data_IF_467401261168
#
_entry.id   IF_467401261168
#
_cell.length_a   1.000
_cell.length_b   1.000
_cell.length_c   1.000
_cell.angle_alpha   90.00
_cell.angle_beta   90.00
_cell.angle_gamma   90.00
#
_symmetry.space_group_name_H-M   'P 1'
#
loop_
_entity.id
_entity.type
_entity.pdbx_description
1 polymer ?
#
# COMPACT_ATOMS: atom_id res chain seq x y z
N UNK A 1 12.65 -12.99 -18.00
CA UNK A 1 11.82 -13.54 -16.25
C UNK A 1 11.68 -12.13 -15.57
N UNK A 2 10.00 -11.79 -15.55
CA UNK A 2 9.48 -10.88 -14.91
C UNK A 2 9.97 -10.68 -13.48
N UNK A 3 11.01 -9.58 -13.21
CA UNK A 3 11.02 -9.61 -11.53
C UNK A 3 9.66 -9.62 -10.75
N UNK A 4 9.45 -10.27 -9.52
CA UNK A 4 8.52 -10.46 -8.53
C UNK A 4 8.60 -9.14 -8.06
N UNK A 5 7.45 -8.18 -8.17
CA UNK A 5 7.33 -7.17 -7.64
C UNK A 5 6.29 -6.82 -5.88
N UNK A 6 7.08 -6.97 -4.74
CA UNK A 6 5.76 -6.85 -4.01
C UNK A 6 5.22 -5.73 -3.67
N UNK A 7 3.46 -5.37 -3.99
CA UNK A 7 2.89 -4.54 -3.73
C UNK A 7 2.11 -4.22 -2.04
N UNK A 8 1.72 -3.28 -1.80
CA UNK A 8 1.40 -3.39 -0.49
C UNK A 8 0.47 -2.08 -0.53
N UNK A 9 -0.88 -1.77 -0.01
CA UNK A 9 -1.61 -0.55 -0.26
C UNK A 9 -2.15 -0.57 1.60
N UNK A 10 -1.90 0.16 2.27
CA UNK A 10 -2.08 0.39 3.68
C UNK A 10 -2.99 1.56 3.53
N UNK A 11 -4.26 1.38 4.37
CA UNK A 11 -5.58 2.64 4.85
C UNK A 11 -5.49 2.38 6.18
N UNK A 12 -5.04 4.05 6.90
CA UNK A 12 -5.45 3.84 8.40
C UNK A 12 -6.23 4.83 8.50
N UNK A 13 -6.93 5.18 9.64
CA UNK A 13 -7.62 6.26 10.28
C UNK A 13 -8.17 6.02 11.70
N UNK A 14 -8.81 7.26 12.40
CA UNK A 14 -9.10 7.09 13.31
C UNK A 14 -10.71 6.79 13.43
N UNK A 15 -11.41 6.34 14.22
CA UNK A 15 -12.59 6.26 14.97
C UNK A 15 -13.62 6.43 16.28
N UNK A 16 -14.62 6.73 16.26
CA UNK A 16 -15.24 6.93 17.84
C UNK A 16 -15.91 5.57 18.22
N UNK A 17 -15.88 4.53 17.44
CA UNK A 17 -16.74 3.57 17.48
C UNK A 17 -16.66 3.16 18.97
N UNK A 18 -17.68 2.79 19.46
CA UNK A 18 -17.78 1.85 21.15
C UNK A 18 -17.88 0.20 20.82
N UNK A 19 -17.74 -0.21 21.46
CA UNK A 19 -17.69 -2.11 22.18
C UNK A 19 -18.74 -2.76 20.78
N UNK A 20 -19.63 -2.46 21.28
CA UNK A 20 -20.76 -3.08 20.33
C UNK A 20 -20.72 -2.39 19.08
N UNK A 21 -20.67 -1.36 19.30
CA UNK A 21 -20.50 -0.77 17.33
C UNK A 21 -18.79 -1.37 16.66
N UNK A 22 -18.11 -1.64 17.32
CA UNK A 22 -16.75 -2.13 17.07
C UNK A 22 -17.21 -3.60 16.14
N UNK A 23 -18.20 -4.76 16.93
CA UNK A 23 -18.27 -6.39 16.26
C UNK A 23 -19.13 -5.87 15.64
N UNK A 24 -20.40 -4.63 15.44
CA UNK A 24 -21.49 -4.43 14.36
C UNK A 24 -20.08 -4.59 12.87
N UNK A 25 -19.46 -3.40 13.30
CA UNK A 25 -18.36 -3.00 11.42
C UNK A 25 -17.62 -3.90 11.27
N UNK A 26 -17.10 -5.15 12.28
CA UNK A 26 -16.27 -6.48 11.87
C UNK A 26 -17.37 -6.47 11.22
N UNK A 27 -19.00 -7.33 11.00
CA UNK A 27 -19.40 -8.36 10.40
C UNK A 27 -20.15 -7.58 8.83
N UNK A 28 -20.16 -5.87 9.41
CA UNK A 28 -20.35 -5.09 7.83
C UNK A 28 -19.12 -5.53 6.79
N UNK A 29 -17.77 -5.36 7.69
CA UNK A 29 -16.62 -4.94 6.32
C UNK A 29 -16.51 -6.40 6.34
N UNK A 30 -16.72 -7.45 6.88
CA UNK A 30 -16.77 -8.80 6.25
C UNK A 30 -17.42 -9.40 5.53
N UNK A 31 -18.96 -8.71 5.33
CA UNK A 31 -19.61 -8.80 4.49
C UNK A 31 -19.89 -8.38 3.12
N UNK A 32 -18.54 -6.86 3.67
CA UNK A 32 -18.26 -6.39 2.16
C UNK A 32 -17.03 -7.07 1.17
N UNK A 33 -16.24 -7.76 2.27
CA UNK A 33 -15.25 -8.53 1.34
C UNK A 33 -15.14 -9.62 0.83
N UNK A 34 -16.57 -10.47 1.83
CA UNK A 34 -16.48 -11.93 1.41
C UNK A 34 -17.29 -11.54 -0.51
N UNK A 35 -17.82 -10.60 -0.74
CA UNK A 35 -18.33 -10.49 -1.64
C UNK A 35 -17.43 -9.76 -2.91
N UNK A 36 -16.30 -9.72 -2.19
CA UNK A 36 -15.14 -9.33 -3.36
C UNK A 36 -14.34 -10.91 -3.54
N UNK A 37 -13.13 -10.67 -4.74
CA UNK A 37 -12.48 -12.16 -5.00
C UNK A 37 -11.68 -12.26 -4.16
N UNK A 38 -10.81 -11.01 -3.67
CA UNK A 38 -9.37 -11.23 -2.76
C UNK A 38 -9.41 -11.93 -1.51
N UNK A 39 -8.57 -12.49 -0.92
CA UNK A 39 -8.45 -12.82 0.43
C UNK A 39 -9.04 -12.42 1.89
N UNK A 40 -9.42 -12.24 2.69
CA UNK A 40 -9.19 -11.34 3.94
C UNK A 40 -9.10 -12.39 5.36
N UNK A 41 -8.27 -11.09 5.91
CA UNK A 41 -8.41 -11.43 7.43
C UNK A 41 -9.13 -10.17 8.14
N UNK A 42 -9.32 -10.70 8.51
CA UNK A 42 -9.78 -9.36 9.90
C UNK A 42 -9.66 -9.72 11.58
N UNK A 43 -9.16 -8.87 12.29
CA UNK A 43 -8.96 -9.02 13.33
C UNK A 43 -9.16 -7.57 14.10
N UNK A 44 -10.26 -7.67 14.64
CA UNK A 44 -10.31 -7.38 16.04
C UNK A 44 -9.82 -7.25 17.35
N UNK A 45 -9.48 -6.28 17.85
CA UNK A 45 -8.61 -6.17 19.34
C UNK A 45 -10.25 -6.78 20.63
N UNK A 46 -11.19 -6.89 20.00
CA UNK A 46 -12.03 -7.13 21.01
C UNK A 46 -12.36 -8.41 21.54
N UNK A 47 -12.69 -9.19 22.18
CA UNK A 47 -12.84 -10.62 22.23
C UNK A 47 -13.47 -11.30 21.57
N UNK A 48 -13.43 -12.57 21.02
CA UNK A 48 -14.82 -13.00 19.96
C UNK A 48 -15.00 -12.51 18.80
N UNK A 49 -14.46 -11.19 18.36
CA UNK A 49 -14.74 -10.54 17.16
C UNK A 49 -13.47 -10.82 15.89
N UNK A 50 -12.64 -12.31 16.48
CA UNK A 50 -11.77 -12.01 14.76
C UNK A 50 -12.25 -13.33 13.87
N UNK A 51 -12.07 -12.66 12.94
CA UNK A 51 -13.07 -13.35 11.44
C UNK A 51 -11.87 -13.74 10.70
N UNK A 52 -11.58 -14.59 10.03
CA UNK A 52 -10.37 -15.01 9.03
C UNK A 52 -11.26 -15.83 7.73
N UNK A 53 -10.93 -15.98 7.23
CA UNK A 53 -11.55 -16.76 5.91
C UNK A 53 -10.27 -16.90 4.86
N UNK A 54 -9.71 -18.11 4.69
CA UNK A 54 -8.16 -18.41 4.45
C UNK A 54 -8.73 -19.35 3.18
N UNK A 55 -8.83 -19.41 1.73
CA UNK A 55 -9.08 -20.05 0.79
C UNK A 55 -10.17 -19.37 0.38
N UNK A 56 -10.02 -18.69 -1.04
CA UNK A 56 -10.42 -18.17 -2.31
C UNK A 56 -9.96 -18.91 -3.32
N UNK A 57 -11.01 -19.27 -4.32
CA UNK A 57 -10.27 -19.73 -5.50
C UNK A 57 -9.75 -18.85 -6.44
N UNK A 58 -8.39 -18.97 -6.48
CA UNK A 58 -7.69 -18.23 -7.09
C UNK A 58 -7.49 -16.21 -7.69
N UNK A 59 -7.79 -15.99 -6.35
CA UNK A 59 -7.47 -14.01 -6.13
C UNK A 59 -6.29 -13.68 -5.89
N UNK A 60 -5.47 -12.99 -6.21
CA UNK A 60 -4.09 -12.78 -6.28
C UNK A 60 -4.59 -11.23 -4.96
N UNK A 61 -4.07 -12.03 -4.13
CA UNK A 61 -3.69 -10.60 -2.86
C UNK A 61 -4.43 -10.75 -1.38
N UNK A 62 -3.82 -10.38 -0.24
CA UNK A 62 -4.82 -10.46 1.54
C UNK A 62 -4.90 -9.56 1.79
N UNK A 63 -6.13 -9.29 1.94
CA UNK A 63 -6.91 -7.88 2.94
C UNK A 63 -6.71 -8.60 4.04
N UNK A 64 -6.10 -7.87 4.86
CA UNK A 64 -6.20 -7.88 6.70
C UNK A 64 -6.45 -6.15 6.88
N UNK A 65 -7.52 -6.53 7.71
CA UNK A 65 -8.62 -5.24 8.21
C UNK A 65 -8.32 -5.42 9.94
N UNK A 66 -7.74 -5.01 10.46
CA UNK A 66 -7.72 -4.63 12.03
C UNK A 66 -8.08 -3.24 12.33
N UNK A 67 -9.10 -3.67 13.47
CA UNK A 67 -9.84 -2.53 13.85
C UNK A 67 -9.87 -2.49 15.61
N UNK A 68 -9.52 -1.37 16.09
CA UNK A 68 -8.93 -1.32 17.51
C UNK A 68 -10.60 -0.44 17.85
N UNK A 69 -10.56 -0.02 19.33
CA UNK A 69 -11.77 1.12 19.86
C UNK A 69 -11.66 2.08 19.35
N UNK A 70 -10.11 2.43 18.93
CA UNK A 70 -10.19 4.06 17.94
C UNK A 70 -9.69 4.24 17.17
N UNK A 71 -9.21 3.05 16.26
CA UNK A 71 -9.03 3.40 14.90
C UNK A 71 -8.57 1.61 14.43
N UNK A 72 -8.49 2.30 12.81
CA UNK A 72 -8.84 0.97 11.98
C UNK A 72 -7.58 1.16 11.41
N UNK A 73 -7.25 0.18 10.76
CA UNK A 73 -5.79 -0.19 9.54
C UNK A 73 -6.61 -1.35 8.29
N UNK A 74 -6.79 -0.95 7.37
CA UNK A 74 -6.69 -1.83 5.94
C UNK A 74 -5.39 -1.90 5.49
N UNK A 75 -4.83 -3.85 5.37
CA UNK A 75 -3.57 -3.43 4.35
C UNK A 75 -3.83 -4.64 3.27
N UNK A 76 -3.78 -4.30 2.11
CA UNK A 76 -3.57 -5.45 0.93
C UNK A 76 -2.21 -5.44 0.08
N UNK A 77 -1.98 -6.64 0.98
CA UNK A 77 -0.94 -7.15 -0.11
C UNK A 77 -1.00 -8.06 -1.55
N UNK A 78 -0.05 -7.98 -2.23
CA UNK A 78 0.27 -8.87 -3.38
C UNK A 78 1.37 -8.82 -4.02
N UNK A 79 1.23 -9.96 -4.84
CA UNK A 79 2.51 -10.21 -5.83
C UNK A 79 2.37 -9.60 -7.25
N UNK A 80 3.26 -9.06 -7.90
CA UNK A 80 2.92 -8.54 -9.75
C UNK A 80 1.47 -7.97 -9.51
N UNK A 81 0.75 -7.76 -8.79
CA UNK A 81 -0.23 -6.70 -8.93
C UNK A 81 -0.29 -5.35 -8.53
N UNK A 82 -1.28 -4.16 -9.31
CA UNK A 82 -1.29 -3.24 -9.15
C UNK A 82 -2.66 -2.89 -8.63
N UNK A 83 -3.48 -3.88 -8.99
CA UNK A 83 -4.68 -3.93 -9.05
C UNK A 83 -5.44 -3.91 -7.92
N UNK A 84 -5.41 -3.06 -7.05
CA UNK A 84 -5.68 -3.61 -5.66
C UNK A 84 -7.86 -3.73 -5.33
N UNK A 85 -7.91 -4.58 -4.64
CA UNK A 85 -9.37 -3.92 -4.72
C UNK A 85 -10.18 -2.99 -3.75
N UNK A 86 -9.91 -1.81 -4.53
CA UNK A 86 -9.97 -0.26 -4.09
C UNK A 86 -11.67 -0.05 -3.55
N UNK A 87 -12.32 -0.75 -4.17
CA UNK A 87 -13.70 -0.59 -3.95
C UNK A 87 -14.01 -0.86 -2.64
N UNK A 88 -13.35 -2.33 -2.22
CA UNK A 88 -13.42 -2.60 -0.88
C UNK A 88 -12.69 -1.81 0.37
N UNK A 89 -11.34 -1.68 -0.10
CA UNK A 89 -10.81 -0.83 1.10
C UNK A 89 -11.27 0.53 0.96
N UNK A 90 -11.55 1.05 0.36
CA UNK A 90 -12.44 1.99 0.44
C UNK A 90 -13.84 1.96 1.04
N UNK A 91 -14.48 0.86 1.13
CA UNK A 91 -15.44 0.76 2.25
C UNK A 91 -15.29 0.20 3.59
N UNK A 92 -14.07 -0.19 4.00
CA UNK A 92 -14.01 -0.40 5.31
C UNK A 92 -13.55 0.93 6.12
N UNK A 93 -13.00 2.22 5.30
CA UNK A 93 -13.44 3.88 5.82
C UNK A 93 -14.56 4.05 6.21
N UNK A 94 -15.53 3.82 5.27
CA UNK A 94 -16.96 4.32 4.99
C UNK A 94 -17.37 3.84 6.06
N UNK A 95 -17.84 2.61 6.29
CA UNK A 95 -18.32 1.67 7.66
C UNK A 95 -17.92 1.74 9.13
N UNK A 96 -16.52 2.18 9.44
CA UNK A 96 -16.18 2.38 10.26
C UNK A 96 -16.40 4.00 10.91
N UNK A 97 -17.06 4.99 9.89
CA UNK A 97 -17.52 6.10 10.44
C UNK A 97 -16.03 6.85 10.96
N UNK A 98 -15.10 7.07 9.95
CA UNK A 98 -13.88 7.54 10.63
C UNK A 98 -13.77 8.99 10.29
N UNK A 99 -13.46 9.47 11.99
CA UNK A 99 -13.46 10.88 12.65
C UNK A 99 -12.05 11.71 11.47
N UNK A 100 -12.21 12.05 10.33
CA UNK A 100 -11.84 12.87 9.44
C UNK A 100 -11.28 12.31 8.11
N UNK A 101 -9.86 12.39 8.50
CA UNK A 101 -9.02 11.97 6.94
C UNK A 101 -8.66 10.73 7.11
N UNK A 102 -8.44 9.76 6.17
CA UNK A 102 -7.67 8.23 6.38
C UNK A 102 -5.93 8.54 5.55
N UNK A 103 -5.12 8.22 5.98
CA UNK A 103 -4.08 8.00 5.80
C UNK A 103 -4.06 6.70 4.49
N UNK A 104 -3.39 6.79 3.74
CA UNK A 104 -3.30 6.11 2.57
C UNK A 104 -1.80 6.11 2.34
N UNK A 105 -0.79 4.77 2.52
CA UNK A 105 -0.02 4.25 2.09
C UNK A 105 0.09 3.44 1.14
N UNK A 106 1.15 3.58 0.06
CA UNK A 106 1.27 2.68 -0.97
C UNK A 106 2.55 2.20 -1.05
N UNK A 107 3.04 1.01 -0.95
CA UNK A 107 4.60 0.91 -1.24
C UNK A 107 4.80 -0.35 -2.26
N UNK A 108 5.95 -0.41 -2.91
CA UNK A 108 6.19 -1.76 -3.88
C UNK A 108 7.75 -1.31 -4.05
N UNK A 109 7.63 -2.77 -3.31
CA UNK A 109 9.41 -3.26 -3.35
C UNK A 109 9.45 -4.46 -4.98
N UNK A 110 10.57 -4.01 -5.57
CA UNK A 110 11.17 -4.49 -6.68
C UNK A 110 12.63 -4.69 -6.43
N UNK A 111 13.17 -6.37 -6.86
CA UNK A 111 14.01 -6.97 -5.91
C UNK A 111 14.75 -7.38 -7.13
N UNK A 112 16.34 -7.29 -6.63
CA UNK A 112 17.53 -7.34 -7.41
C UNK A 112 17.06 -6.52 -9.10
N UNK A 113 17.08 -4.99 -8.48
CA UNK A 113 17.25 -4.06 -9.42
C UNK A 113 19.30 -4.03 -9.39
N UNK A 114 19.65 -4.21 -11.15
CA UNK A 114 20.73 -4.04 -11.35
C UNK A 114 21.29 -2.53 -11.37
N UNK A 115 22.57 -2.19 -10.13
CA UNK A 115 23.07 -0.95 -10.37
C UNK A 115 23.90 -1.10 -11.06
N UNK A 116 24.36 0.05 -11.83
CA UNK A 116 25.38 0.14 -12.38
C UNK A 116 26.57 0.56 -11.87
N UNK A 117 28.12 0.01 -11.78
CA UNK A 117 28.82 0.04 -10.64
C UNK A 117 28.79 1.93 -10.42
N UNK A 118 28.47 2.66 -9.33
CA UNK A 118 29.32 3.78 -9.04
C UNK A 118 30.51 4.17 -9.52
N UNK A 119 31.19 3.82 -10.39
CA UNK A 119 32.73 4.82 -10.77
C UNK A 119 32.62 6.58 -9.89
N UNK A 120 33.37 6.04 -8.72
CA UNK A 120 33.82 7.16 -7.99
C UNK A 120 34.80 8.11 -9.01
N UNK A 121 34.68 9.20 -9.06
CA UNK A 121 36.23 9.76 -9.47
C UNK A 121 36.98 10.31 -8.22
N UNK A 122 38.12 9.24 -8.12
CA UNK A 122 39.14 9.02 -6.97
C UNK A 122 39.35 8.06 -6.63
N UNK A 123 39.25 6.14 -6.88
CA UNK A 123 39.38 5.62 -6.48
C UNK A 123 38.96 5.10 -4.94
N UNK A 124 38.58 5.30 -4.09
CA UNK A 124 37.79 5.04 -2.89
C UNK A 124 36.78 4.02 -3.00
N UNK A 125 37.01 2.93 -3.01
CA UNK A 125 36.14 1.68 -2.94
C UNK A 125 34.82 1.83 -1.77
N UNK A 126 33.26 1.61 -2.61
CA UNK A 126 32.34 2.04 -1.71
C UNK A 126 31.86 0.53 -0.65
N UNK A 127 32.51 0.91 0.46
CA UNK A 127 32.19 -0.56 1.41
C UNK A 127 31.16 0.46 1.85
N UNK A 128 30.26 1.46 2.19
CA UNK A 128 29.53 2.04 3.21
C UNK A 128 28.24 2.51 2.83
N UNK A 129 27.87 2.04 1.83
CA UNK A 129 26.35 2.49 1.32
C UNK A 129 25.08 1.75 1.57
N UNK A 130 25.00 0.85 2.33
CA UNK A 130 23.83 -0.15 2.89
C UNK A 130 22.58 0.51 2.16
N UNK A 131 22.45 1.44 2.25
CA UNK A 131 21.06 2.17 1.77
C UNK A 131 21.08 3.75 1.42
N UNK A 132 20.06 3.69 0.38
CA UNK A 132 20.55 5.20 -0.26
C UNK A 132 18.93 5.72 -0.37
N UNK A 133 18.79 6.88 0.12
CA UNK A 133 17.10 7.72 0.14
C UNK A 133 17.28 8.55 -1.07
N UNK A 134 16.17 8.60 -1.55
CA UNK A 134 15.86 9.86 -2.76
C UNK A 134 14.63 9.84 -2.55
N UNK A 135 13.81 10.91 -3.61
CA UNK A 135 13.02 11.20 -3.55
C UNK A 135 12.59 10.89 -5.48
N UNK A 136 11.23 10.95 -5.76
CA UNK A 136 11.07 10.60 -7.26
C UNK A 136 10.19 11.85 -7.56
N UNK A 137 10.45 12.29 -8.89
CA UNK A 137 9.42 13.17 -9.41
C UNK A 137 8.23 12.37 -10.02
N UNK A 138 7.55 13.83 -9.11
CA UNK A 138 5.88 12.82 -9.53
C UNK A 138 5.98 12.65 -11.08
N UNK A 139 4.99 11.77 -11.47
CA UNK A 139 4.35 11.49 -12.92
C UNK A 139 3.46 12.52 -13.06
N UNK A 140 3.59 13.09 -14.48
CA UNK A 140 3.11 13.98 -14.85
C UNK A 140 1.74 13.57 -14.96
N UNK A 141 1.26 14.76 -14.56
CA UNK A 141 -0.42 14.45 -14.04
C UNK A 141 -1.11 14.27 -15.39
N UNK A 142 -2.23 12.93 -15.81
CA UNK A 142 -2.83 12.40 -16.84
C UNK A 142 -4.27 13.25 -16.91
N UNK A 143 -4.49 14.30 -17.22
CA UNK A 143 -5.26 15.39 -17.07
C UNK A 143 -6.14 15.70 -15.68
N UNK A 144 -5.97 17.51 -16.20
CA UNK A 144 -7.17 18.27 -15.41
C UNK A 144 -7.80 18.35 -13.73
N UNK A 145 -6.56 18.15 -12.80
CA UNK A 145 -5.72 18.68 -11.85
C UNK A 145 -4.78 18.79 -11.55
N UNK A 146 -4.17 20.36 -12.12
CA UNK A 146 -2.84 20.61 -11.45
C UNK A 146 -3.20 21.10 -9.76
N UNK A 147 -1.90 20.32 -9.00
CA UNK A 147 -1.55 21.53 -8.53
C UNK A 147 -1.05 21.02 -6.88
N UNK A 148 -1.71 20.70 -5.94
CA UNK A 148 -2.10 20.21 -4.89
C UNK A 148 -2.37 19.03 -3.73
N UNK A 149 -2.60 18.16 -5.43
CA UNK A 149 -3.43 16.87 -5.04
C UNK A 149 -2.56 15.70 -5.28
N UNK A 150 -1.46 15.40 -5.25
CA UNK A 150 -1.07 14.27 -5.07
C UNK A 150 0.15 13.62 -4.07
N UNK A 151 0.32 12.40 -4.15
CA UNK A 151 1.17 11.67 -3.28
C UNK A 151 2.53 11.97 -3.01
N UNK A 152 3.14 12.22 -2.31
CA UNK A 152 4.70 12.04 -1.69
C UNK A 152 5.44 10.81 -2.47
N UNK A 153 6.27 10.50 -3.16
CA UNK A 153 6.58 9.17 -3.51
C UNK A 153 8.67 9.55 -2.99
N UNK A 154 8.63 8.74 -2.16
CA UNK A 154 10.17 8.15 -1.69
C UNK A 154 10.43 7.23 -2.08
N UNK A 155 12.10 6.98 -2.39
CA UNK A 155 12.87 5.50 -2.62
C UNK A 155 13.72 5.86 -1.83
N UNK A 156 13.59 4.26 -1.43
CA UNK A 156 14.98 3.86 -0.75
C UNK A 156 15.72 2.78 -1.47
N UNK A 157 16.79 2.46 -1.88
CA UNK A 157 17.46 1.14 -2.29
C UNK A 157 18.18 0.89 -1.12
N UNK A 158 18.30 -0.24 -1.15
CA UNK A 158 19.22 -1.06 -0.16
C UNK A 158 20.01 -1.95 -1.05
N UNK A 159 21.09 -2.37 -1.06
CA UNK A 159 22.22 -2.75 -1.68
C UNK A 159 21.93 -4.81 -1.23
N UNK A 160 21.85 -5.48 -2.24
CA UNK A 160 21.47 -6.99 -1.91
C UNK A 160 22.59 -8.06 -2.34
N UNK A 161 23.10 -7.39 -3.31
CA UNK A 161 24.37 -8.21 -3.72
C UNK A 161 25.26 -7.18 -3.96
N UNK A 162 26.53 -7.47 -5.10
CA UNK A 162 27.82 -6.95 -5.31
C UNK A 162 26.95 -5.38 -6.35
N UNK A 163 26.23 -5.98 -7.15
CA UNK A 163 25.82 -5.24 -8.39
C UNK A 163 24.17 -5.15 -8.45
N UNK A 164 23.37 -5.66 -7.46
CA UNK A 164 21.94 -5.27 -7.26
C UNK A 164 21.33 -4.67 -6.16
N UNK A 165 20.45 -4.40 -6.17
CA UNK A 165 19.85 -3.58 -4.80
C UNK A 165 18.19 -4.03 -4.98
N UNK A 166 17.59 -3.97 -3.92
CA UNK A 166 16.15 -4.18 -3.56
C UNK A 166 15.73 -2.43 -3.75
N UNK A 167 14.73 -2.37 -4.03
CA UNK A 167 14.09 -0.74 -4.07
C UNK A 167 12.69 -0.61 -3.95
N UNK A 168 12.44 -0.06 -2.51
CA UNK A 168 11.34 0.38 -2.26
C UNK A 168 10.66 1.66 -2.58
N UNK A 169 10.08 1.70 -3.36
CA UNK A 169 9.25 3.25 -3.11
C UNK A 169 7.66 2.61 -2.37
N UNK A 170 7.79 3.89 -1.66
CA UNK A 170 6.62 4.47 -0.46
C UNK A 170 6.39 5.76 -1.36
N UNK A 171 4.76 5.89 -1.59
CA UNK A 171 4.07 6.74 -1.28
C UNK A 171 3.02 6.61 -0.23
N UNK A 172 3.02 8.26 0.04
CA UNK A 172 2.07 8.48 1.63
C UNK A 172 1.06 9.58 1.02
N UNK A 173 -0.33 9.95 1.52
CA UNK A 173 -1.04 10.77 0.87
C UNK A 173 -2.35 10.64 2.49
N UNK A 174 -3.12 11.58 2.51
CA UNK A 174 -4.04 11.76 3.22
C UNK A 174 -5.00 11.97 2.25
N UNK A 175 -6.53 11.66 2.79
CA UNK A 175 -7.75 11.34 1.82
C UNK A 175 -9.14 11.49 2.58
N UNK A 176 -9.79 12.04 2.16
CA UNK A 176 -11.41 12.20 2.34
C UNK A 176 -12.20 11.13 2.25
N UNK A 177 -12.85 9.99 3.06
CA UNK A 177 -13.59 9.04 2.86
C UNK A 177 -13.91 9.18 2.42
N UNK A 178 -15.09 9.73 1.02
CA UNK A 178 -15.76 9.51 0.40
C UNK A 178 -14.72 9.37 -1.57
N UNK A 179 -13.28 9.98 -0.93
CA UNK A 179 -12.26 10.07 -2.38
C UNK A 179 -11.05 8.96 -1.94
N UNK A 180 -11.50 8.34 -0.77
CA UNK A 180 -9.96 7.08 -0.80
C UNK A 180 -10.03 6.23 -2.05
N UNK A 181 -11.03 5.62 -2.59
CA UNK A 181 -10.82 4.90 -3.48
C UNK A 181 -10.21 5.68 -5.17
N UNK A 182 -10.48 6.71 -5.30
CA UNK A 182 -9.66 7.32 -6.21
C UNK A 182 -8.34 7.93 -6.09
N UNK A 183 -8.36 7.92 -4.74
CA UNK A 183 -7.02 8.29 -4.28
C UNK A 183 -6.39 7.59 -4.35
N UNK A 184 -6.21 6.33 -3.61
CA UNK A 184 -5.91 4.79 -4.12
C UNK A 184 -5.01 4.71 -5.27
N UNK A 185 -6.44 4.66 -6.27
CA UNK A 185 -6.06 4.13 -7.44
C UNK A 185 -4.98 4.69 -8.42
N UNK A 186 -5.03 6.21 -8.36
CA UNK A 186 -3.94 7.12 -9.01
C UNK A 186 -2.71 6.70 -7.96
N UNK A 187 -2.53 6.64 -6.91
CA UNK A 187 -1.06 6.01 -6.12
C UNK A 187 -0.61 5.08 -6.84
N UNK A 188 -1.58 4.12 -6.96
CA UNK A 188 -1.00 2.45 -7.58
C UNK A 188 -1.11 2.73 -9.12
N UNK A 189 -1.47 3.74 -9.97
CA UNK A 189 -1.05 3.77 -11.33
C UNK A 189 0.14 4.72 -11.28
N UNK A 190 0.61 5.59 -10.07
CA UNK A 190 1.68 6.27 -10.22
C UNK A 190 3.02 5.40 -9.88
N UNK A 191 2.80 4.54 -8.27
CA UNK A 191 3.84 3.56 -8.08
C UNK A 191 4.00 2.14 -8.97
N UNK A 192 2.96 1.71 -10.10
CA UNK A 192 3.56 1.41 -10.89
C UNK A 192 3.94 1.71 -12.25
N UNK A 193 3.93 2.80 -12.53
CA UNK A 193 4.71 3.61 -13.65
C UNK A 193 5.98 4.00 -13.11
N UNK A 194 6.31 4.14 -11.99
CA UNK A 194 7.55 4.15 -11.14
C UNK A 194 8.76 3.08 -11.38
N UNK A 195 7.73 1.34 -11.10
CA UNK A 195 8.34 0.44 -11.12
C UNK A 195 8.69 0.19 -12.79
N UNK A 196 8.07 0.53 -13.48
CA UNK A 196 8.11 0.13 -15.12
C UNK A 196 9.63 0.63 -15.54
N UNK A 197 10.01 1.73 -14.82
CA UNK A 197 11.26 2.43 -15.23
C UNK A 197 12.39 1.63 -14.40
N UNK A 198 12.31 0.94 -13.39
CA UNK A 198 12.90 -0.12 -12.72
C UNK A 198 13.26 -1.02 -13.35
N UNK A 199 12.74 -1.67 -13.67
CA UNK A 199 12.20 -3.20 -14.31
C UNK A 199 12.61 -3.90 -16.00
N UNK A 200 12.96 -2.47 -16.51
CA UNK A 200 13.53 -1.98 -18.27
C UNK A 200 14.84 -2.10 -17.71
#
# INVERSE_FOLDING_TARGET
MGRDVYVSATLAGRHSLGPDAVAKACGEVERELRDGTAEYAIRSFMPGNGLTRCGGRGGSGLVTVKIDESSFMAVWDDVSSFDAPTAALGAVGRLLGAAGEISIRVTALVADVAMGSVQFAGGLSPATFATTTFHLSQPAPSGDKAGEDEAAFGCVATRARSETANISIIGERKSAVPAVRETLARALDALSAHCEVLTI
#
